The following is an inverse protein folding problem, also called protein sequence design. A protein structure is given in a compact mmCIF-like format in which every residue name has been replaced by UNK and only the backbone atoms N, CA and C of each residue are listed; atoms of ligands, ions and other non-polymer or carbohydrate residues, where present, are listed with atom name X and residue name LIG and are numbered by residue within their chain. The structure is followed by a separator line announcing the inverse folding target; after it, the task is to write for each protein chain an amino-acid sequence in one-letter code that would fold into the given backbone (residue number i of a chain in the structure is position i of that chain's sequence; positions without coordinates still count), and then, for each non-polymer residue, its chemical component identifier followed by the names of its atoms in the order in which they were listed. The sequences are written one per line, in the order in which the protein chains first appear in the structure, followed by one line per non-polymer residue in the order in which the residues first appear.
data_IF_029638184844
#
_entry.id   IF_029638184844
#
_cell.length_a   1.000
_cell.length_b   1.000
_cell.length_c   1.000
_cell.angle_alpha   90.00
_cell.angle_beta   90.00
_cell.angle_gamma   90.00
#
_symmetry.space_group_name_H-M   'P 1'
#
loop_
_entity.id
_entity.type
_entity.pdbx_description
1 polymer ?
#
# COMPACT_ATOMS: atom_id res chain seq x y z
N UNK A 1 64.14 -11.37 44.94
CA UNK A 1 64.08 -12.38 43.94
C UNK A 1 62.88 -12.93 42.98
N UNK A 2 63.10 -12.61 41.78
CA UNK A 2 61.35 -13.04 40.51
C UNK A 2 60.42 -12.94 40.96
N UNK A 3 60.47 -11.38 39.94
CA UNK A 3 59.60 -11.95 38.35
C UNK A 3 58.30 -12.34 37.82
N UNK A 4 57.24 -11.66 37.00
CA UNK A 4 56.05 -12.04 36.34
C UNK A 4 54.58 -11.72 37.00
N UNK A 5 54.79 -10.31 36.11
CA UNK A 5 54.05 -10.44 34.96
C UNK A 5 52.56 -11.31 34.06
N UNK A 6 51.64 -10.31 33.85
CA UNK A 6 50.66 -10.52 32.76
C UNK A 6 49.44 -11.30 33.54
N UNK A 7 48.34 -11.37 33.27
CA UNK A 7 47.84 -10.45 31.81
C UNK A 7 46.59 -9.73 32.43
N UNK A 8 46.38 -8.98 31.66
CA UNK A 8 45.29 -7.69 31.49
C UNK A 8 44.30 -8.30 30.42
N UNK A 9 43.34 -9.04 30.58
CA UNK A 9 42.61 -9.48 29.56
C UNK A 9 40.93 -8.00 29.47
N UNK A 10 41.23 -6.85 29.06
CA UNK A 10 40.31 -6.21 28.58
C UNK A 10 39.15 -6.70 28.11
N UNK A 11 38.19 -7.67 28.53
CA UNK A 11 37.07 -8.20 27.34
C UNK A 11 36.21 -6.60 27.07
N UNK A 12 36.42 -5.91 26.03
CA UNK A 12 35.42 -5.32 24.91
C UNK A 12 34.48 -5.72 24.46
N UNK A 13 33.38 -6.19 25.22
CA UNK A 13 32.25 -6.61 24.71
C UNK A 13 31.34 -5.49 23.73
N UNK A 14 32.05 -5.35 22.63
CA UNK A 14 31.69 -5.40 21.35
C UNK A 14 30.35 -5.54 20.94
N UNK A 15 28.91 -4.28 21.56
CA UNK A 15 27.93 -4.85 21.62
C UNK A 15 27.71 -4.28 20.18
N UNK A 16 27.18 -5.26 19.09
CA UNK A 16 26.68 -5.32 18.17
C UNK A 16 25.33 -4.28 18.03
N UNK A 17 25.05 -3.16 18.06
CA UNK A 17 24.25 -2.58 17.94
C UNK A 17 23.83 -2.62 16.53
N UNK A 18 22.84 -3.78 16.31
CA UNK A 18 22.05 -3.33 15.10
C UNK A 18 21.31 -2.24 15.57
N UNK A 19 21.79 -1.70 14.53
CA UNK A 19 20.95 0.11 14.13
C UNK A 19 19.99 -0.62 13.72
N UNK A 20 18.68 -1.52 13.58
CA UNK A 20 17.80 -1.55 12.75
C UNK A 20 17.16 -0.19 13.39
N UNK A 21 17.26 0.66 12.73
CA UNK A 21 16.75 2.28 12.55
C UNK A 21 15.72 1.73 12.24
N UNK A 22 14.74 2.09 13.45
CA UNK A 22 13.16 3.09 13.55
C UNK A 22 13.18 3.39 12.34
N UNK A 23 12.74 3.18 10.77
CA UNK A 23 12.17 4.31 9.97
C UNK A 23 11.35 4.90 10.40
N UNK A 24 10.78 6.16 11.14
CA UNK A 24 9.80 6.57 11.52
C UNK A 24 9.78 7.23 10.37
N UNK A 25 8.30 7.06 9.76
CA UNK A 25 7.85 7.79 8.96
C UNK A 25 7.51 8.92 9.19
N UNK A 26 7.84 10.18 9.17
CA UNK A 26 7.40 11.67 9.35
C UNK A 26 6.31 11.89 8.15
N UNK A 27 5.31 11.61 8.17
CA UNK A 27 4.42 11.28 7.33
C UNK A 27 2.49 11.32 7.80
N UNK A 28 2.19 11.58 6.99
CA UNK A 28 0.46 11.76 6.86
C UNK A 28 -0.22 10.32 6.72
N UNK A 29 -1.17 9.73 7.38
CA UNK A 29 -2.28 8.48 7.74
C UNK A 29 -3.51 9.61 6.63
N UNK A 30 -3.59 8.55 5.71
CA UNK A 30 -3.95 8.89 4.20
C UNK A 30 -5.15 7.28 4.44
N UNK A 31 -6.32 7.53 4.00
CA UNK A 31 -7.55 6.56 4.11
C UNK A 31 -8.00 7.03 2.71
N UNK A 32 -8.52 6.04 1.92
CA UNK A 32 -9.31 5.53 0.90
C UNK A 32 -10.27 5.02 0.98
N UNK A 33 -11.43 4.97 0.66
CA UNK A 33 -12.94 4.10 0.42
C UNK A 33 -12.37 3.59 -0.90
N UNK A 34 -13.31 2.48 -0.99
CA UNK A 34 -13.33 1.96 -2.38
C UNK A 34 -14.83 0.81 -2.77
N UNK A 35 -15.18 0.91 -3.83
CA UNK A 35 -16.54 -0.17 -4.02
C UNK A 35 -16.28 -0.85 -5.31
N UNK A 36 -16.50 -1.64 -5.54
CA UNK A 36 -16.71 -2.57 -7.35
C UNK A 36 -18.10 -2.61 -8.15
N UNK A 37 -17.80 -2.19 -9.18
CA UNK A 37 -19.18 -2.30 -9.83
C UNK A 37 -18.95 -3.01 -10.85
N UNK A 38 -19.65 -3.63 -11.74
CA UNK A 38 -19.62 -3.91 -13.03
C UNK A 38 -19.96 -3.04 -13.81
N UNK A 39 -19.81 -3.04 -15.35
CA UNK A 39 -19.76 -2.40 -16.67
C UNK A 39 -21.55 -2.63 -16.49
N UNK A 40 -22.09 -3.17 -15.93
CA UNK A 40 -23.98 -3.59 -16.19
C UNK A 40 -24.04 -2.09 -14.54
N UNK A 41 -23.16 -1.61 -14.01
CA UNK A 41 -23.35 -0.56 -13.00
C UNK A 41 -24.04 -1.62 -11.79
N UNK A 42 -24.02 -2.33 -11.23
CA UNK A 42 -24.54 -3.40 -10.17
C UNK A 42 -23.33 -3.47 -9.27
N UNK A 43 -23.34 -3.00 -7.83
CA UNK A 43 -22.13 -3.22 -7.42
C UNK A 43 -22.06 -4.97 -6.87
N UNK A 44 -20.96 -5.26 -6.86
CA UNK A 44 -20.46 -6.78 -6.56
C UNK A 44 -19.35 -6.80 -5.61
N UNK A 45 -19.03 -7.87 -4.31
CA UNK A 45 -18.69 -8.69 -3.65
C UNK A 45 -17.14 -9.10 -4.33
N UNK A 46 -15.95 -8.78 -4.01
CA UNK A 46 -14.62 -9.23 -4.69
C UNK A 46 -14.58 -10.32 -4.96
N UNK A 47 -14.94 -11.65 -4.84
CA UNK A 47 -14.88 -13.20 -4.87
C UNK A 47 -16.05 -13.11 -6.06
N UNK A 48 -17.18 -12.52 -6.17
CA UNK A 48 -18.13 -12.51 -6.88
C UNK A 48 -17.94 -13.27 -8.41
N UNK A 49 -18.54 -14.46 -8.43
CA UNK A 49 -18.76 -15.13 -9.50
C UNK A 49 -19.12 -14.38 -11.11
N UNK A 50 -20.00 -13.17 -10.52
CA UNK A 50 -20.13 -12.64 -12.00
C UNK A 50 -19.27 -11.59 -12.57
N UNK A 51 -18.14 -11.71 -11.73
CA UNK A 51 -16.65 -11.02 -12.26
C UNK A 51 -15.60 -11.93 -12.90
N UNK A 52 -16.07 -13.41 -13.10
CA UNK A 52 -15.51 -14.47 -14.15
C UNK A 52 -13.96 -14.29 -13.41
N UNK A 53 -12.51 -14.21 -14.39
CA UNK A 53 -11.63 -14.44 -13.84
C UNK A 53 -11.04 -13.16 -13.44
N UNK A 54 -11.94 -11.96 -13.78
CA UNK A 54 -11.61 -10.83 -12.99
C UNK A 54 -11.68 -10.37 -11.92
N UNK A 55 -11.71 -11.26 -10.94
CA UNK A 55 -12.14 -11.14 -9.42
C UNK A 55 -10.59 -9.95 -8.60
N UNK A 56 -11.37 -9.07 -7.83
CA UNK A 56 -10.47 -8.55 -7.14
C UNK A 56 -9.84 -9.56 -5.57
N UNK A 57 -8.60 -9.73 -5.58
CA UNK A 57 -7.98 -11.04 -4.51
C UNK A 57 -7.68 -9.04 -3.44
N UNK A 58 -6.74 -8.59 -4.30
CA UNK A 58 -6.08 -7.10 -3.41
C UNK A 58 -6.33 -6.04 -3.94
N UNK A 59 -6.37 -5.19 -3.38
CA UNK A 59 -6.11 -3.63 -3.84
C UNK A 59 -4.44 -3.48 -3.30
N UNK A 60 -4.38 -3.00 -4.66
CA UNK A 60 -2.64 -2.24 -4.18
C UNK A 60 -2.58 -0.65 -4.58
N UNK A 61 -1.73 -0.05 -3.61
CA UNK A 61 -1.80 1.50 -3.92
C UNK A 61 -0.56 1.80 -4.89
N UNK A 62 -0.94 3.04 -5.60
CA UNK A 62 0.08 3.53 -6.64
C UNK A 62 0.54 4.62 -5.79
N UNK A 63 1.84 5.03 -5.11
CA UNK A 63 2.15 6.71 -4.34
C UNK A 63 3.13 6.74 -5.55
N UNK A 64 2.90 7.49 -6.54
CA UNK A 64 4.00 8.33 -7.35
C UNK A 64 4.46 9.57 -6.92
N UNK A 65 5.84 9.97 -6.90
CA UNK A 65 6.28 11.45 -6.64
C UNK A 65 5.87 11.96 -7.33
N UNK A 66 5.23 13.36 -6.99
CA UNK A 66 4.61 14.28 -7.90
C UNK A 66 6.09 14.99 -8.45
N UNK A 67 7.20 15.68 -8.02
CA UNK A 67 8.21 16.28 -7.97
C UNK A 67 9.87 15.55 -7.26
N UNK A 68 10.66 16.15 -7.41
CA UNK A 68 11.66 15.65 -6.16
C UNK A 68 12.44 14.70 -6.50
N UNK A 69 12.96 14.01 -5.52
CA UNK A 69 13.71 12.81 -5.12
C UNK A 69 13.02 11.41 -5.73
N UNK A 70 11.65 11.89 -5.68
CA UNK A 70 10.98 10.37 -5.88
C UNK A 70 9.96 10.59 -7.30
N UNK A 71 9.98 11.88 -8.27
CA UNK A 71 9.71 12.26 -9.08
C UNK A 71 8.90 10.87 -10.31
N UNK A 72 7.89 10.83 -10.33
CA UNK A 72 7.34 9.64 -11.62
C UNK A 72 7.35 8.26 -10.94
N UNK A 73 8.12 8.12 -9.38
CA UNK A 73 8.69 6.72 -9.31
C UNK A 73 7.70 6.14 -8.17
N UNK A 74 6.80 4.89 -8.31
CA UNK A 74 6.12 4.39 -7.55
C UNK A 74 6.82 4.04 -6.24
N UNK A 75 6.95 4.75 -5.32
CA UNK A 75 7.21 4.37 -4.00
C UNK A 75 6.78 2.96 -3.00
N UNK A 76 5.70 2.53 -3.47
CA UNK A 76 5.25 1.04 -3.21
C UNK A 76 6.13 -0.02 -4.09
N UNK A 77 6.20 -0.09 -5.58
CA UNK A 77 7.29 -1.09 -5.92
C UNK A 77 8.65 -0.63 -5.88
N UNK A 78 9.17 -0.03 -4.97
CA UNK A 78 10.48 0.58 -5.17
C UNK A 78 10.20 -0.12 -3.82
N UNK A 79 9.36 -0.34 -2.31
CA UNK A 79 9.22 -0.46 -1.32
C UNK A 79 10.07 0.29 -0.48
N UNK A 80 10.35 1.61 -0.80
CA UNK A 80 10.10 2.57 -0.12
C UNK A 80 9.36 3.15 1.16
N UNK A 81 7.80 2.44 0.76
CA UNK A 81 6.73 2.27 1.86
C UNK A 81 6.67 0.51 1.67
N UNK A 82 6.19 -0.05 3.34
CA UNK A 82 5.53 -1.04 3.29
C UNK A 82 3.87 -1.54 3.31
N UNK A 83 3.62 -2.06 3.12
CA UNK A 83 1.93 -2.55 3.21
C UNK A 83 0.56 -1.90 2.41
N UNK A 84 1.58 -1.77 0.96
CA UNK A 84 0.98 -1.14 0.17
C UNK A 84 -0.25 -1.98 -0.85
N UNK A 85 -0.14 -3.45 -0.23
CA UNK A 85 -1.45 -4.11 -0.70
C UNK A 85 -2.11 -4.75 0.20
N UNK A 86 -3.41 -4.62 -0.02
CA UNK A 86 -4.86 -4.64 1.00
C UNK A 86 -5.14 -5.87 0.49
N UNK A 87 -5.57 -7.09 1.63
CA UNK A 87 -6.95 -7.80 0.65
C UNK A 87 -8.01 -7.54 0.69
N UNK A 88 -8.99 -7.48 -0.41
CA UNK A 88 -10.17 -7.43 -1.01
C UNK A 88 -10.96 -8.26 -0.41
N UNK A 89 -11.23 -8.30 0.86
CA UNK A 89 -11.93 -9.16 2.17
C UNK A 89 -13.40 -8.79 2.26
N UNK A 90 -14.13 -9.99 1.09
CA UNK A 90 -15.72 -10.29 1.85
C UNK A 90 -15.70 -11.09 2.68
N UNK A 91 -14.98 -11.54 3.55
CA UNK A 91 -15.03 -12.21 4.88
C UNK A 91 -15.33 -11.44 6.18
N UNK A 92 -15.40 -10.02 6.12
CA UNK A 92 -15.83 -9.19 7.24
C UNK A 92 -17.04 -9.28 7.04
N UNK A 93 -17.85 -10.22 7.23
CA UNK A 93 -19.22 -9.96 7.94
C UNK A 93 -20.46 -9.33 7.31
N UNK A 94 -20.88 -9.58 5.79
CA UNK A 94 -21.70 -10.14 5.08
C UNK A 94 -22.36 -8.81 4.41
N UNK A 95 -22.24 -8.45 2.95
CA UNK A 95 -22.48 -7.32 2.41
C UNK A 95 -20.90 -6.42 2.39
N UNK A 96 -20.10 -7.07 2.06
CA UNK A 96 -18.97 -5.76 1.74
C UNK A 96 -18.41 -5.44 0.35
N UNK A 97 -19.50 -5.03 -0.69
CA UNK A 97 -19.27 -4.68 -2.20
C UNK A 97 -18.06 -3.29 -2.24
N UNK A 98 -17.30 -3.47 -0.62
CA UNK A 98 -16.58 -2.40 -0.37
C UNK A 98 -15.69 -2.16 0.81
N UNK A 99 -14.29 -1.61 0.62
CA UNK A 99 -13.20 -1.95 1.50
C UNK A 99 -13.01 -0.21 2.12
N UNK A 100 -12.42 -0.41 2.54
CA UNK A 100 -10.91 1.02 3.11
C UNK A 100 -9.83 0.54 3.71
N UNK A 101 -9.19 1.21 2.76
CA UNK A 101 -7.27 1.29 2.68
C UNK A 101 -6.94 2.06 3.72
N UNK A 102 -6.35 2.10 5.09
CA UNK A 102 -5.58 3.03 5.55
C UNK A 102 -4.07 2.65 5.68
N UNK A 103 -3.18 3.56 5.25
CA UNK A 103 -2.19 3.88 5.24
C UNK A 103 -0.91 5.13 5.44
N UNK A 104 -0.05 4.77 5.90
CA UNK A 104 0.92 6.12 6.01
C UNK A 104 1.95 6.19 5.31
N UNK A 105 2.46 7.41 4.36
CA UNK A 105 2.91 7.83 3.83
C UNK A 105 4.37 9.21 4.22
N UNK A 106 5.70 9.39 3.88
CA UNK A 106 5.88 10.18 3.84
C UNK A 106 5.45 11.74 3.57
N UNK A 107 5.64 12.58 3.79
CA UNK A 107 5.17 14.24 3.60
C UNK A 107 5.94 14.46 2.30
N UNK A 108 5.07 15.44 1.71
CA UNK A 108 5.52 15.54 -0.03
C UNK A 108 4.42 15.34 -0.86
N UNK A 109 3.80 15.72 -2.11
CA UNK A 109 3.61 16.40 -3.03
C UNK A 109 3.24 14.68 -3.30
N UNK A 110 2.32 13.85 -3.70
CA UNK A 110 2.32 12.25 -3.90
C UNK A 110 0.70 12.70 -4.85
N UNK A 111 0.92 11.88 -6.12
CA UNK A 111 -0.04 11.03 -7.29
C UNK A 111 -0.48 9.93 -5.99
N UNK A 112 -1.51 10.05 -5.77
CA UNK A 112 -2.03 8.64 -5.00
C UNK A 112 -3.27 8.02 -5.71
N UNK A 113 -3.26 6.88 -5.98
CA UNK A 113 -4.38 5.67 -6.34
C UNK A 113 -4.34 4.36 -6.19
N UNK A 114 -5.32 3.55 -6.53
CA UNK A 114 -5.22 2.74 -6.39
C UNK A 114 -5.31 1.44 -7.80
N UNK A 115 -4.63 0.27 -7.52
CA UNK A 115 -4.71 -0.74 -9.09
C UNK A 115 -5.33 -2.04 -8.11
N UNK A 116 -6.71 -2.95 -8.66
CA UNK A 116 -6.90 -3.98 -8.58
C UNK A 116 -6.20 -5.38 -8.76
N UNK A 117 -5.74 -6.18 -8.21
CA UNK A 117 -5.22 -7.04 -8.40
C UNK A 117 -5.95 -8.97 -8.21
N UNK A 118 -5.56 -9.58 -9.23
CA UNK A 118 -6.21 -10.87 -9.49
C UNK A 118 -5.91 -11.76 -8.43
N UNK A 119 -6.12 -12.81 -8.11
CA UNK A 119 -6.06 -14.02 -7.41
C UNK A 119 -4.21 -14.30 -7.11
N UNK A 120 -3.81 -13.83 -8.22
CA UNK A 120 -2.12 -14.63 -8.70
C UNK A 120 -1.50 -13.34 -8.50
N UNK A 121 -2.15 -12.04 -8.30
CA UNK A 121 -1.46 -10.85 -8.02
C UNK A 121 -1.15 -10.11 -8.59
N UNK A 122 -1.45 -10.41 -10.06
CA UNK A 122 -1.81 -9.46 -11.08
C UNK A 122 -2.67 -7.89 -11.42
N UNK A 123 -1.83 -7.36 -11.89
CA UNK A 123 -2.88 -5.90 -12.00
C UNK A 123 -3.95 -6.14 -13.15
N UNK A 124 -5.61 -5.90 -12.81
CA UNK A 124 -5.97 -6.21 -14.23
C UNK A 124 -5.81 -5.30 -15.27
N UNK A 125 -5.86 -5.55 -15.60
CA UNK A 125 -5.51 -4.49 -17.49
C UNK A 125 -6.72 -3.21 -17.02
N UNK A 126 -6.65 -2.08 -17.92
CA UNK A 126 -7.75 -1.66 -18.58
C UNK A 126 -8.57 -2.29 -19.20
N UNK A 127 -8.76 -3.08 -19.88
CA UNK A 127 -9.97 -3.38 -20.70
C UNK A 127 -10.37 -4.72 -19.51
N UNK A 128 -9.92 -4.40 -18.70
CA UNK A 128 -10.88 -5.69 -17.78
C UNK A 128 -10.86 -5.16 -16.49
N UNK A 129 -10.78 -3.63 -15.88
CA UNK A 129 -11.18 -2.57 -14.57
C UNK A 129 -10.46 -1.58 -14.99
N UNK A 130 -11.30 -0.60 -14.84
CA UNK A 130 -10.88 0.95 -14.56
C UNK A 130 -11.36 1.11 -13.20
N UNK A 131 -9.87 2.16 -12.81
CA UNK A 131 -10.09 2.91 -11.45
C UNK A 131 -10.11 4.21 -12.49
N UNK A 132 -10.09 5.13 -11.23
CA UNK A 132 -10.10 6.38 -10.65
C UNK A 132 -8.69 6.70 -11.11
N UNK A 133 -8.27 7.95 -11.76
CA UNK A 133 -7.18 8.53 -11.97
C UNK A 133 -6.06 8.96 -10.47
N UNK A 134 -5.28 8.75 -10.49
CA UNK A 134 -4.19 8.93 -9.01
C UNK A 134 -4.46 10.62 -9.19
N UNK A 135 -5.36 10.81 -8.01
CA UNK A 135 -5.37 12.29 -7.37
C UNK A 135 -3.98 12.86 -6.66
N UNK A 136 -3.65 14.14 -6.85
CA UNK A 136 -2.51 14.85 -6.50
C UNK A 136 -2.88 15.42 -5.17
N UNK A 137 -2.27 14.82 -4.01
CA UNK A 137 -2.29 15.45 -2.65
C UNK A 137 -0.67 15.91 -1.89
N UNK A 138 -0.96 17.01 -1.00
CA UNK A 138 0.01 17.51 -0.29
C UNK A 138 -0.38 17.02 0.96
N UNK A 139 0.72 15.61 1.49
CA UNK A 139 0.95 15.45 2.68
C UNK A 139 1.62 15.99 3.54
N UNK A 140 1.09 15.85 4.91
CA UNK A 140 1.87 16.40 5.88
C UNK A 140 1.88 15.82 7.17
N UNK A 141 3.26 15.74 8.02
CA UNK A 141 3.40 15.10 8.86
C UNK A 141 2.30 15.01 9.99
N UNK A 142 1.50 13.96 10.74
CA UNK A 142 0.42 14.15 11.57
C UNK A 142 -0.83 14.50 11.06
N UNK A 143 -1.09 14.31 9.80
CA UNK A 143 -2.30 15.12 9.27
C UNK A 143 -2.85 13.91 8.99
N UNK A 144 -4.17 13.79 8.83
CA UNK A 144 -5.47 12.75 8.53
C UNK A 144 -5.80 13.45 7.02
N UNK A 145 -5.91 12.29 6.14
CA UNK A 145 -6.10 12.75 4.86
C UNK A 145 -7.05 12.14 4.13
N UNK A 146 -8.18 12.07 3.76
CA UNK A 146 -9.16 11.34 3.13
C UNK A 146 -9.69 11.46 1.66
N UNK A 147 -8.89 10.34 1.25
CA UNK A 147 -8.76 10.70 -0.22
C UNK A 147 -10.80 10.32 -0.99
N UNK A 148 -11.84 10.24 -0.51
CA UNK A 148 -13.17 10.29 -0.91
C UNK A 148 -13.22 8.52 -1.27
N UNK A 149 -14.03 8.70 -1.56
CA UNK A 149 -14.66 7.23 -2.39
C UNK A 149 -14.48 6.52 -3.78
N UNK A 150 -14.14 5.85 -4.30
CA UNK A 150 -13.41 5.31 -5.20
C UNK A 150 -14.22 4.12 -5.70
N UNK A 151 -14.89 4.16 -7.14
CA UNK A 151 -14.86 3.59 -7.91
C UNK A 151 -14.54 2.56 -8.54
N UNK A 152 -14.70 1.36 -8.47
CA UNK A 152 -13.69 0.21 -9.60
C UNK A 152 -14.63 -0.31 -10.54
N UNK A 153 -14.57 0.10 -12.05
CA UNK A 153 -15.53 -0.66 -12.97
C UNK A 153 -14.92 -1.93 -13.05
N UNK A 154 -15.61 -2.91 -13.52
CA UNK A 154 -14.76 -4.09 -13.76
C UNK A 154 -15.75 -4.56 -14.95
N UNK A 155 -15.50 -4.67 -16.48
CA UNK A 155 -15.57 -5.12 -17.32
C UNK A 155 -16.43 -6.54 -17.35
N UNK A 156 -17.59 -6.77 -17.03
CA UNK A 156 -18.25 -8.18 -17.29
C UNK A 156 -18.28 -8.42 -18.97
N UNK A 157 -18.34 -9.39 -18.74
CA UNK A 157 -18.59 -10.16 -20.72
C UNK A 157 -19.49 -10.62 -20.65
N UNK A 158 -21.15 -10.02 -21.19
CA UNK A 158 -22.31 -10.54 -21.32
C UNK A 158 -22.37 -11.85 -21.99
#
# INVERSE_FOLDING_TARGET
MRHGLLTLVIGVLVTLTSAVGCKSYEGGAVEIAWVIRGSDQHAYDCDSAALGDRRISKIRLIIMGASGAYEGQDICLSGQVSDCVFDCDSSFGSSTHRGITSFTIPSGDWYIGIVPLDRDGNALLASEAQTPEPILQNIQTGDLTFLGVWQIVVNIQE
#
